data_IF_673629626968
#
_entry.id   IF_673629626968
#
_cell.length_a   1.000
_cell.length_b   1.000
_cell.length_c   1.000
_cell.angle_alpha   90.00
_cell.angle_beta   90.00
_cell.angle_gamma   90.00
#
_symmetry.space_group_name_H-M   'P 1'
#
loop_
_entity.id
_entity.type
_entity.pdbx_description
1 polymer ?
#
# COMPACT_ATOMS: atom_id res chain seq x y z
N UNK A 1 -16.97 -20.86 -7.17
CA UNK A 1 -15.87 -21.18 -6.24
C UNK A 1 -16.35 -20.26 -4.34
N UNK A 2 -16.00 -20.86 -3.43
CA UNK A 2 -15.96 -20.31 -2.25
C UNK A 2 -14.89 -19.44 -2.12
N UNK A 3 -14.90 -18.33 -1.98
CA UNK A 3 -13.92 -17.38 -1.39
C UNK A 3 -13.68 -17.10 0.19
N UNK A 4 -13.14 -17.10 0.78
CA UNK A 4 -11.91 -16.81 2.11
C UNK A 4 -11.42 -15.89 2.61
N UNK A 5 -11.38 -15.16 3.64
CA UNK A 5 -10.23 -14.25 3.73
C UNK A 5 -9.20 -14.21 5.24
N UNK A 6 -7.64 -14.97 4.70
CA UNK A 6 -7.32 -15.28 5.82
C UNK A 6 -6.95 -14.13 6.73
N UNK A 7 -6.77 -14.36 8.38
CA UNK A 7 -5.93 -13.17 8.80
C UNK A 7 -4.65 -12.51 8.60
N UNK A 8 -5.07 -10.73 8.37
CA UNK A 8 -4.19 -9.75 7.50
C UNK A 8 -2.90 -9.81 8.34
N UNK A 9 -1.78 -9.74 7.76
CA UNK A 9 -0.23 -9.30 8.19
C UNK A 9 -0.48 -7.87 8.37
N UNK A 10 -0.19 -7.56 9.48
CA UNK A 10 -0.74 -6.14 10.20
C UNK A 10 0.49 -5.24 9.71
N UNK A 11 1.64 -5.37 9.53
CA UNK A 11 3.13 -4.57 9.92
C UNK A 11 3.77 -5.82 8.33
N UNK A 12 4.48 -4.17 7.06
CA UNK A 12 4.98 -4.83 6.47
C UNK A 12 6.65 -4.84 6.78
N UNK A 13 6.97 -4.31 5.27
CA UNK A 13 8.37 -3.87 5.12
C UNK A 13 8.63 -2.38 5.11
N UNK A 14 8.71 -1.50 6.18
CA UNK A 14 8.71 -0.14 6.32
C UNK A 14 10.04 0.20 6.83
N UNK A 15 11.10 0.21 6.67
CA UNK A 15 11.91 0.85 7.07
C UNK A 15 12.40 2.64 7.17
N UNK A 16 11.93 2.63 6.04
CA UNK A 16 11.94 3.92 5.53
C UNK A 16 11.09 4.96 6.38
N UNK A 17 10.06 4.51 6.90
CA UNK A 17 9.21 5.54 8.23
C UNK A 17 9.58 5.37 9.11
N UNK A 18 10.58 4.58 9.81
CA UNK A 18 11.19 4.15 11.65
C UNK A 18 11.63 5.82 11.76
N UNK A 19 11.80 6.94 11.37
CA UNK A 19 11.95 7.98 11.93
C UNK A 19 10.46 8.36 12.55
N UNK A 20 9.09 8.09 12.17
CA UNK A 20 8.15 8.49 13.07
C UNK A 20 7.76 7.40 13.84
N UNK A 21 7.40 8.33 15.16
CA UNK A 21 7.12 7.30 16.41
C UNK A 21 6.25 6.40 15.94
N UNK A 22 5.69 5.24 16.69
CA UNK A 22 5.39 4.20 16.33
C UNK A 22 4.74 3.33 15.31
N UNK A 23 5.89 3.23 14.46
CA UNK A 23 6.35 2.66 12.72
C UNK A 23 6.74 1.66 13.47
N UNK A 24 6.47 0.41 12.98
CA UNK A 24 6.29 -1.00 12.74
C UNK A 24 7.10 -1.21 11.60
N UNK A 25 7.98 -1.97 11.24
CA UNK A 25 8.64 -2.90 10.08
C UNK A 25 9.09 -4.16 10.22
N UNK A 26 9.08 -5.18 9.76
CA UNK A 26 9.78 -6.04 9.37
C UNK A 26 10.83 -6.20 8.55
N UNK A 27 11.96 -7.04 9.09
CA UNK A 27 13.05 -7.39 7.77
C UNK A 27 12.07 -7.88 6.44
N UNK A 28 12.66 -7.75 5.40
CA UNK A 28 12.26 -8.26 4.18
C UNK A 28 12.51 -10.34 4.98
N UNK A 29 13.42 -10.98 4.99
CA UNK A 29 13.18 -12.34 5.43
C UNK A 29 12.28 -12.82 6.03
N UNK A 30 12.01 -11.87 6.83
CA UNK A 30 10.84 -12.31 8.64
C UNK A 30 9.53 -12.41 7.18
N UNK A 31 9.39 -11.32 7.22
CA UNK A 31 7.95 -11.18 5.94
C UNK A 31 7.71 -12.02 4.93
N UNK A 32 8.92 -12.48 4.24
CA UNK A 32 9.21 -13.53 3.35
C UNK A 32 8.66 -15.06 4.03
N UNK A 33 9.68 -15.33 5.14
CA UNK A 33 9.24 -16.21 6.02
C UNK A 33 7.88 -16.61 6.63
N UNK A 34 7.40 -15.23 7.34
CA UNK A 34 5.98 -14.77 7.32
C UNK A 34 4.67 -15.49 6.36
N UNK A 35 5.20 -14.96 5.07
CA UNK A 35 4.42 -15.39 3.96
C UNK A 35 4.35 -16.52 3.48
N UNK A 36 5.53 -16.81 3.21
CA UNK A 36 5.28 -18.15 2.69
C UNK A 36 5.01 -19.43 3.77
N UNK A 37 4.79 -19.23 5.12
CA UNK A 37 4.26 -20.30 6.01
C UNK A 37 2.82 -20.08 6.09
N UNK A 38 2.23 -19.04 5.70
CA UNK A 38 0.88 -18.69 6.03
C UNK A 38 0.58 -19.24 4.47
N UNK A 39 0.67 -19.31 3.46
CA UNK A 39 0.67 -19.84 2.07
C UNK A 39 0.35 -21.18 1.67
N UNK A 40 1.62 -21.67 2.44
CA UNK A 40 1.96 -23.13 2.64
C UNK A 40 0.86 -24.07 3.57
N UNK A 41 0.38 -23.21 4.57
CA UNK A 41 -0.50 -23.34 5.34
C UNK A 41 -1.99 -23.48 4.89
N UNK A 42 -2.20 -22.53 4.12
CA UNK A 42 -3.92 -22.50 3.27
C UNK A 42 -3.68 -23.56 2.08
N UNK A 43 -2.66 -23.60 1.84
CA UNK A 43 -2.45 -24.93 0.90
C UNK A 43 -2.39 -26.24 1.26
N UNK A 44 -2.28 -26.78 2.16
CA UNK A 44 -2.18 -27.65 2.86
C UNK A 44 -3.28 -28.28 3.38
N UNK A 45 -4.21 -27.06 3.64
CA UNK A 45 -5.69 -27.16 3.83
C UNK A 45 -6.54 -26.82 2.68
N UNK A 46 -6.05 -26.88 1.32
CA UNK A 46 -6.60 -27.75 0.24
C UNK A 46 -6.74 -26.19 -0.95
N UNK A 47 -6.50 -25.18 -0.18
CA UNK A 47 -6.48 -24.12 -1.16
C UNK A 47 -5.58 -23.59 -1.76
N UNK A 48 -6.30 -23.58 -3.07
CA UNK A 48 -5.27 -23.74 -4.66
C UNK A 48 -5.02 -22.55 -5.12
N UNK A 49 -5.36 -21.40 -4.93
CA UNK A 49 -5.28 -19.69 -5.76
C UNK A 49 -5.70 -18.99 -4.42
N UNK A 50 -4.78 -17.84 -4.34
CA UNK A 50 -4.50 -17.06 -3.15
C UNK A 50 -3.87 -16.08 -4.12
N UNK A 51 -5.06 -14.94 -4.07
CA UNK A 51 -4.86 -13.51 -4.43
C UNK A 51 -4.43 -12.88 -2.56
N UNK A 52 -2.44 -12.30 -3.14
CA UNK A 52 -2.65 -11.26 -1.73
C UNK A 52 -2.90 -9.58 -1.99
N UNK A 53 -3.63 -9.23 -1.22
CA UNK A 53 -4.19 -7.56 -1.46
C UNK A 53 -3.24 -7.12 -0.60
N UNK A 54 -2.15 -6.39 -1.68
CA UNK A 54 -1.27 -5.35 -0.66
C UNK A 54 -1.87 -4.28 -0.20
N UNK A 55 -1.71 -3.77 1.11
CA UNK A 55 -1.60 -2.16 1.20
C UNK A 55 -0.27 -1.54 1.54
N UNK A 56 0.59 -2.04 1.29
CA UNK A 56 2.20 -1.27 1.31
C UNK A 56 2.96 -1.08 0.40
N UNK A 57 3.36 0.28 -0.68
CA UNK A 57 4.43 -0.29 -1.64
C UNK A 57 5.46 -0.93 -1.05
N UNK A 58 6.09 -0.47 0.06
CA UNK A 58 7.40 -1.32 0.19
C UNK A 58 7.26 -2.67 0.16
N UNK A 59 6.25 -3.21 0.45
CA UNK A 59 5.97 -4.52 0.07
C UNK A 59 6.09 -5.33 -1.68
N UNK A 60 6.25 -4.30 -2.03
CA UNK A 60 6.42 -4.66 -3.83
C UNK A 60 7.28 -5.44 -4.43
N UNK A 61 8.49 -5.02 -3.55
CA UNK A 61 9.54 -5.89 -4.40
C UNK A 61 10.05 -7.34 -4.10
N UNK A 62 9.65 -7.46 -2.78
CA UNK A 62 9.73 -8.54 -2.05
C UNK A 62 8.43 -9.55 -2.75
N UNK A 63 7.07 -9.30 -2.86
CA UNK A 63 6.19 -9.74 -3.35
C UNK A 63 6.36 -9.83 -5.05
N UNK A 64 6.85 -9.15 -5.98
CA UNK A 64 7.03 -9.62 -7.30
C UNK A 64 7.89 -10.51 -7.47
N UNK A 65 9.33 -10.33 -6.22
CA UNK A 65 10.19 -11.01 -6.54
C UNK A 65 9.92 -12.89 -5.95
N UNK A 66 9.16 -12.77 -5.33
CA UNK A 66 8.67 -14.12 -4.47
C UNK A 66 7.66 -15.04 -4.73
N UNK A 67 6.10 -14.17 -5.11
CA UNK A 67 5.37 -15.03 -5.88
C UNK A 67 5.61 -16.18 -6.53
N UNK A 68 6.69 -15.64 -7.84
CA UNK A 68 6.26 -16.85 -9.35
C UNK A 68 7.03 -17.98 -8.42
N UNK A 69 8.54 -17.66 -7.77
CA UNK A 69 9.01 -18.71 -7.07
C UNK A 69 7.81 -19.52 -6.05
N UNK A 70 7.00 -18.77 -5.13
CA UNK A 70 6.27 -19.89 -4.00
C UNK A 70 5.53 -20.57 -4.79
N UNK A 71 4.82 -19.93 -5.95
CA UNK A 71 3.85 -20.41 -6.91
C UNK A 71 4.12 -22.67 -7.94
N UNK A 72 5.53 -21.78 -7.90
CA UNK A 72 6.03 -23.18 -8.13
C UNK A 72 6.57 -24.18 -7.40
N UNK A 73 7.21 -23.73 -5.89
CA UNK A 73 7.46 -24.49 -5.20
C UNK A 73 6.42 -25.13 -4.79
N UNK A 74 5.33 -24.36 -4.05
CA UNK A 74 3.97 -24.97 -3.40
C UNK A 74 2.90 -25.18 -4.16
N UNK A 75 2.85 -25.12 -5.33
CA UNK A 75 1.81 -26.00 -6.29
C UNK A 75 0.44 -25.22 -6.88
N UNK A 76 0.92 -24.06 -5.96
CA UNK A 76 -1.00 -23.12 -5.65
C UNK A 76 -0.96 -22.01 -7.24
N UNK A 77 -1.76 -20.96 -7.34
CA UNK A 77 -1.71 -20.23 -8.44
C UNK A 77 -2.11 -18.82 -7.17
N UNK A 78 -0.91 -18.09 -7.66
CA UNK A 78 -0.40 -17.60 -6.65
C UNK A 78 -0.74 -15.59 -7.29
N UNK A 79 -1.28 -14.62 -7.07
CA UNK A 79 -1.51 -13.22 -8.19
C UNK A 79 -1.13 -12.48 -6.90
N UNK A 80 -0.86 -11.01 -6.99
CA UNK A 80 -0.80 -9.80 -6.30
C UNK A 80 -1.55 -8.54 -6.57
N UNK A 81 -2.59 -7.63 -5.79
CA UNK A 81 -2.80 -6.92 -6.05
C UNK A 81 -2.52 -5.55 -4.92
N UNK A 82 -1.97 -4.67 -5.58
CA UNK A 82 -2.26 -3.04 -4.45
C UNK A 82 -3.37 -2.58 -4.94
N UNK A 83 -3.93 -2.59 -4.03
CA UNK A 83 -5.25 -2.52 -4.15
C UNK A 83 -5.67 -0.43 -4.69
N UNK A 84 -4.36 -0.07 -4.42
CA UNK A 84 -4.21 1.69 -5.48
C UNK A 84 -3.92 1.70 -6.76
N UNK A 85 -3.02 0.41 -7.52
CA UNK A 85 -2.90 0.57 -9.02
C UNK A 85 -4.16 -0.06 -9.41
N UNK A 86 -4.14 0.51 -11.10
CA UNK A 86 -4.92 -0.03 -11.89
C UNK A 86 -6.15 0.49 -11.54
N UNK A 87 -6.51 1.53 -11.08
CA UNK A 87 -7.59 2.81 -10.92
C UNK A 87 -7.21 3.60 -12.17
N UNK A 88 -7.91 4.11 -13.10
CA UNK A 88 -7.93 4.99 -13.80
C UNK A 88 -7.50 5.99 -13.43
N UNK A 89 -6.77 7.17 -14.00
CA UNK A 89 -6.92 9.14 -13.45
C UNK A 89 -8.25 9.25 -14.21
N UNK A 90 -8.48 9.01 -14.50
CA UNK A 90 -10.15 9.81 -15.03
C UNK A 90 -10.94 9.08 -13.75
N UNK A 91 -11.37 7.86 -13.38
CA UNK A 91 -12.27 7.54 -12.23
C UNK A 91 -11.61 8.38 -11.13
N UNK A 92 -10.25 8.44 -11.06
CA UNK A 92 -9.86 9.19 -9.62
C UNK A 92 -10.08 10.79 -9.79
N UNK A 93 -9.78 11.82 -11.02
CA UNK A 93 -10.22 12.96 -11.38
C UNK A 93 -11.50 13.28 -11.30
N UNK A 94 -12.59 12.32 -10.99
CA UNK A 94 -14.19 12.43 -10.95
C UNK A 94 -14.41 12.22 -9.25
N UNK A 95 -13.66 12.00 -8.63
CA UNK A 95 -14.00 11.96 -7.79
C UNK A 95 -12.66 13.28 -6.59
N UNK A 96 -11.49 13.04 -6.81
CA UNK A 96 -10.48 13.92 -6.39
C UNK A 96 -10.00 14.78 -7.11
N UNK A 97 -10.21 16.34 -6.01
CA UNK A 97 -9.37 17.22 -6.49
C UNK A 97 -8.03 17.57 -6.89
N UNK A 98 -7.13 16.80 -6.04
CA UNK A 98 -5.99 16.72 -6.91
C UNK A 98 -5.64 16.44 -8.16
N UNK A 99 -6.05 14.95 -8.02
CA UNK A 99 -6.35 14.44 -9.45
C UNK A 99 -6.65 15.50 -10.79
N UNK A 100 -7.81 16.04 -10.42
CA UNK A 100 -8.17 17.31 -11.06
C UNK A 100 -7.10 18.25 -11.42
N UNK A 101 -6.52 18.85 -10.41
CA UNK A 101 -5.72 19.76 -10.83
C UNK A 101 -4.14 19.57 -11.83
N UNK A 102 -4.23 18.05 -11.70
CA UNK A 102 -3.18 17.86 -12.00
C UNK A 102 -3.67 17.74 -13.68
N UNK A 103 -4.67 17.06 -13.85
CA UNK A 103 -5.42 17.15 -15.38
C UNK A 103 -5.17 18.15 -16.20
N UNK A 104 -5.47 19.49 -15.17
CA UNK A 104 -5.86 21.09 -15.60
C UNK A 104 -4.30 21.22 -15.71
N UNK A 105 -3.55 20.59 -15.45
CA UNK A 105 -2.12 21.16 -15.30
C UNK A 105 -1.55 21.97 -14.10
N UNK A 106 -2.39 22.12 -13.40
CA UNK A 106 -1.64 23.18 -12.09
C UNK A 106 -1.20 22.21 -11.10
N UNK A 107 -0.66 21.04 -11.11
CA UNK A 107 0.60 20.12 -10.88
C UNK A 107 1.45 19.72 -11.73
N UNK A 108 2.08 19.81 -11.56
CA UNK A 108 3.37 19.20 -12.47
C UNK A 108 3.91 17.17 -12.32
N UNK A 109 4.18 16.60 -13.13
CA UNK A 109 4.48 15.28 -12.66
C UNK A 109 4.93 14.84 -11.26
N UNK A 110 5.93 15.59 -10.94
CA UNK A 110 6.88 15.58 -9.58
C UNK A 110 5.56 16.09 -8.44
N UNK A 111 5.04 17.06 -8.29
CA UNK A 111 4.29 17.71 -7.54
C UNK A 111 2.81 15.85 -7.06
N UNK A 112 2.57 15.59 -8.21
CA UNK A 112 2.05 14.34 -8.60
C UNK A 112 2.51 13.30 -7.46
N UNK A 113 3.54 12.74 -7.67
CA UNK A 113 4.31 11.51 -6.95
C UNK A 113 4.21 12.19 -5.61
N UNK A 114 4.25 12.88 -5.27
CA UNK A 114 4.26 14.09 -3.64
C UNK A 114 3.15 14.72 -3.12
N UNK A 115 2.31 14.89 -3.77
CA UNK A 115 0.96 15.51 -3.45
C UNK A 115 -0.09 14.26 -3.33
N UNK A 116 0.09 13.27 -4.56
CA UNK A 116 -1.38 12.65 -4.64
C UNK A 116 -0.89 11.43 -3.61
N UNK A 117 0.54 11.19 -3.51
CA UNK A 117 0.44 9.79 -2.31
C UNK A 117 0.65 9.78 -0.95
N UNK A 118 0.17 8.75 -0.05
CA UNK A 118 0.60 9.38 0.95
C UNK A 118 -0.02 10.40 2.43
N UNK A 119 -1.20 9.95 2.76
CA UNK A 119 -1.84 10.43 3.56
C UNK A 119 -2.49 11.99 3.07
N UNK A 120 -2.93 11.84 1.44
CA UNK A 120 -3.31 12.90 0.84
C UNK A 120 -4.82 12.78 0.76
N UNK A 121 -5.26 13.54 -0.52
CA UNK A 121 -7.02 13.77 0.03
C UNK A 121 -7.55 12.21 -0.28
N UNK A 122 -6.96 11.20 -1.23
CA UNK A 122 -7.18 10.15 -1.45
C UNK A 122 -7.31 8.94 -0.08
N UNK A 123 -6.07 8.97 0.10
CA UNK A 123 -5.97 8.03 1.59
C UNK A 123 -7.17 8.96 2.57
N UNK A 124 -6.75 9.88 2.93
CA UNK A 124 -7.50 10.35 4.10
C UNK A 124 -9.25 10.14 3.83
N UNK A 125 -9.60 10.68 2.60
CA UNK A 125 -11.16 9.89 2.34
C UNK A 125 -11.43 8.41 3.08
N UNK A 126 -10.65 7.87 2.56
CA UNK A 126 -10.50 6.18 2.82
C UNK A 126 -10.76 5.72 4.25
N UNK A 127 -9.41 6.58 4.97
CA UNK A 127 -9.66 6.40 6.34
C UNK A 127 -10.81 7.20 6.70
N UNK A 128 -11.38 8.28 6.66
CA UNK A 128 -12.79 9.00 7.12
C UNK A 128 -13.87 8.02 7.02
N UNK A 129 -14.19 7.11 5.61
CA UNK A 129 -15.01 5.99 5.35
C UNK A 129 -14.78 5.19 6.21
N UNK A 130 -13.84 4.38 6.05
CA UNK A 130 -13.24 3.06 6.99
C UNK A 130 -13.70 2.96 8.72
N UNK A 131 -12.82 4.18 9.28
CA UNK A 131 -12.66 4.42 10.46
C UNK A 131 -12.85 5.97 10.80
N UNK A 132 -13.28 6.67 10.87
CA UNK A 132 -12.95 8.49 11.08
C UNK A 132 -12.88 8.45 12.31
N UNK A 133 -12.62 8.12 13.52
CA UNK A 133 -12.69 8.37 14.69
C UNK A 133 -11.00 8.08 15.08
N UNK A 134 -10.37 7.51 13.89
CA UNK A 134 -8.67 7.60 13.63
C UNK A 134 -8.52 8.41 13.15
N UNK A 135 -8.98 9.69 12.22
CA UNK A 135 -8.22 10.91 11.46
C UNK A 135 -8.70 11.73 12.44
N UNK A 136 -6.92 12.02 12.99
CA UNK A 136 -7.16 13.65 13.72
C UNK A 136 -7.25 14.74 12.66
N UNK A 137 -8.00 15.28 13.35
CA UNK A 137 -7.90 17.04 12.72
C UNK A 137 -6.48 17.95 13.47
N UNK A 138 -5.76 18.64 12.61
CA UNK A 138 -4.55 19.07 12.56
C UNK A 138 -4.72 20.63 11.92
N UNK A 139 -3.83 21.36 12.56
CA UNK A 139 -3.54 22.75 11.62
C UNK A 139 -2.39 22.67 11.16
N UNK A 140 -1.91 23.40 10.17
CA UNK A 140 -0.78 23.25 9.41
C UNK A 140 0.28 23.96 10.21
N UNK A 141 0.02 24.35 11.37
CA UNK A 141 1.03 24.93 12.72
C UNK A 141 1.46 23.98 13.16
N UNK A 142 0.19 22.74 13.56
CA UNK A 142 0.81 21.90 14.25
C UNK A 142 1.65 20.58 13.34
N UNK A 143 1.72 20.85 12.57
CA UNK A 143 2.38 20.10 11.26
C UNK A 143 3.65 20.66 10.65
N UNK A 144 3.97 21.60 10.77
CA UNK A 144 4.93 22.43 10.36
C UNK A 144 6.34 21.96 11.80
N UNK A 145 5.19 22.07 13.11
CA UNK A 145 5.98 21.46 14.39
C UNK A 145 6.67 20.20 14.50
N UNK A 146 5.80 19.34 13.64
CA UNK A 146 5.86 17.57 13.90
C UNK A 146 7.12 17.16 12.71
N UNK A 147 7.79 18.27 11.74
CA UNK A 147 8.31 18.13 10.38
C UNK A 147 9.71 17.35 10.89
N UNK A 148 9.88 16.30 11.12
CA UNK A 148 11.06 15.25 10.21
C UNK A 148 11.93 15.08 9.27
N UNK A 149 13.10 15.75 9.04
CA UNK A 149 13.81 15.19 8.09
C UNK A 149 14.13 14.22 8.62
N UNK A 150 13.80 12.99 7.96
CA UNK A 150 13.70 11.06 7.86
C UNK A 150 14.82 10.89 7.96
N UNK A 151 16.19 11.68 7.49
CA UNK A 151 17.55 11.35 7.09
C UNK A 151 18.35 11.78 8.27
N UNK A 152 18.08 13.21 8.50
CA UNK A 152 18.93 13.78 9.63
C UNK A 152 18.14 13.23 11.01
N UNK A 153 17.15 13.09 11.02
CA UNK A 153 16.51 13.30 12.27
C UNK A 153 16.24 12.12 13.41
N UNK A 154 17.22 10.92 12.39
CA UNK A 154 17.53 9.71 12.98
C UNK A 154 17.93 9.49 14.45
N UNK A 155 17.43 8.74 15.62
CA UNK A 155 17.85 8.94 17.04
C UNK A 155 19.05 8.05 16.97
N UNK A 156 20.12 7.68 17.45
CA UNK A 156 20.89 7.14 17.57
C UNK A 156 20.56 5.45 17.86
N UNK A 157 19.53 5.24 18.86
CA UNK A 157 19.07 4.13 18.73
C UNK A 157 17.71 3.62 17.62
N UNK A 158 17.43 4.33 16.82
CA UNK A 158 16.68 3.84 15.28
C UNK A 158 18.07 4.11 14.31
N UNK A 159 18.81 4.36 13.94
CA UNK A 159 19.80 4.17 12.97
C UNK A 159 20.46 3.23 13.61
N UNK A 160 20.79 2.61 15.16
CA UNK A 160 21.51 1.01 15.12
C UNK A 160 20.53 0.00 15.03
N UNK A 161 18.84 0.05 15.48
CA UNK A 161 17.83 -1.12 15.16
C UNK A 161 18.14 -1.13 13.07
N UNK A 162 18.03 0.05 12.43
CA UNK A 162 18.25 0.34 10.81
C UNK A 162 19.42 -0.01 10.13
N UNK A 163 20.32 -0.43 11.06
CA UNK A 163 21.79 -0.72 9.95
C UNK A 163 21.51 -2.28 9.71
N UNK A 164 20.79 -3.34 9.94
CA UNK A 164 20.68 -4.18 9.27
C UNK A 164 20.18 -4.13 8.07
N UNK A 165 19.10 -3.25 7.81
CA UNK A 165 18.38 -3.47 6.53
C UNK A 165 19.11 -1.82 5.61
N UNK A 166 20.27 -1.17 6.38
CA UNK A 166 21.06 -0.64 4.80
C UNK A 166 21.85 -1.35 3.89
N UNK A 167 22.22 -2.80 4.06
CA UNK A 167 22.19 -3.11 2.81
C UNK A 167 22.00 -3.08 1.47
N UNK A 168 20.66 -2.69 1.96
CA UNK A 168 19.26 -2.62 0.85
C UNK A 168 19.21 -1.32 -0.21
N UNK A 169 20.23 -0.45 0.66
CA UNK A 169 20.01 1.21 0.50
C UNK A 169 18.86 1.77 1.58
N UNK A 170 19.90 3.07 1.77
CA UNK A 170 18.68 3.81 3.04
C UNK A 170 17.15 4.22 1.87
N UNK A 171 16.29 4.46 1.87
CA UNK A 171 15.61 5.41 1.22
C UNK A 171 15.92 6.49 1.15
N UNK A 172 16.11 7.28 0.55
CA UNK A 172 16.05 8.95 0.69
C UNK A 172 14.71 9.70 0.84
N UNK A 173 14.45 10.37 1.72
CA UNK A 173 13.64 11.43 2.22
C UNK A 173 12.29 10.83 2.06
N UNK A 174 11.93 10.94 3.58
CA UNK A 174 10.37 10.95 4.00
C UNK A 174 9.94 12.32 3.77
N UNK A 175 8.73 12.64 4.20
CA UNK A 175 7.79 14.03 4.06
C UNK A 175 8.75 14.99 5.61
N UNK A 176 9.19 16.46 4.48
CA UNK A 176 9.65 17.19 5.01
C UNK A 176 8.48 18.42 4.84
N UNK A 177 8.21 19.24 6.27
CA UNK A 177 7.45 19.96 6.28
C UNK A 177 8.21 21.36 5.53
N UNK A 178 9.12 21.66 5.26
CA UNK A 178 9.88 22.54 4.63
C UNK A 178 10.05 22.46 2.76
N UNK A 179 9.51 20.78 2.64
CA UNK A 179 9.24 20.66 1.39
C UNK A 179 8.11 21.52 0.94
N UNK A 180 8.18 22.11 -0.21
CA UNK A 180 6.91 22.46 -0.54
C UNK A 180 5.75 21.73 -1.25
N UNK A 181 6.07 20.78 -1.79
CA UNK A 181 5.14 19.46 -1.95
C UNK A 181 5.08 18.93 -0.93
N UNK A 182 5.50 18.76 0.27
CA UNK A 182 4.89 18.22 1.48
C UNK A 182 3.53 19.06 2.16
N UNK A 183 3.82 20.09 2.00
CA UNK A 183 2.69 21.19 1.92
C UNK A 183 1.74 20.96 1.38
N UNK A 184 1.76 20.99 0.54
CA UNK A 184 0.64 20.69 -1.36
C UNK A 184 -0.28 19.69 -0.97
N UNK A 185 0.56 18.08 -0.19
CA UNK A 185 0.14 17.42 0.21
C UNK A 185 -1.20 17.42 1.54
N UNK A 186 -0.34 18.18 2.76
CA UNK A 186 -1.34 18.85 3.70
C UNK A 186 -2.95 19.23 2.96
N UNK A 187 -2.53 20.22 2.23
CA UNK A 187 -3.84 21.18 1.78
C UNK A 187 -4.63 20.26 1.18
N UNK A 188 -4.37 19.53 0.34
CA UNK A 188 -4.87 18.30 -0.28
C UNK A 188 -5.83 17.10 0.42
N UNK A 189 -5.21 16.86 1.31
CA UNK A 189 -5.84 16.40 2.51
C UNK A 189 -6.55 16.56 2.85
N UNK A 190 -6.87 18.21 3.43
CA UNK A 190 -8.04 19.00 4.01
C UNK A 190 -9.05 18.96 2.88
N UNK A 191 -8.79 18.32 1.97
CA UNK A 191 -10.32 18.24 1.09
C UNK A 191 -10.94 16.93 1.17
N UNK A 192 -10.11 16.12 2.19
CA UNK A 192 -10.81 14.58 1.98
C UNK A 192 -12.31 14.68 2.71
N UNK A 193 -13.67 13.81 2.56
CA UNK A 193 -14.55 13.60 2.79
C UNK A 193 -14.83 12.25 2.80
N UNK A 194 -15.66 11.25 3.84
CA UNK A 194 -16.08 10.10 4.16
C UNK A 194 -16.90 10.46 2.47
N UNK A 195 -17.50 10.63 1.45
CA UNK A 195 -18.41 10.30 0.77
C UNK A 195 -17.28 9.52 -0.29
N UNK A 196 -16.06 10.71 -0.46
CA UNK A 196 -15.26 10.81 -1.46
C UNK A 196 -14.51 8.91 -0.94
N UNK A 197 -14.39 8.80 0.22
CA UNK A 197 -13.95 7.77 0.36
C UNK A 197 -14.84 6.07 0.06
N UNK A 198 -16.00 6.81 0.41
CA UNK A 198 -16.77 5.65 0.17
C UNK A 198 -16.65 5.34 -1.20
N UNK A 199 -16.75 6.19 -2.37
CA UNK A 199 -16.84 5.98 -3.88
C UNK A 199 -15.85 5.35 -4.06
N UNK A 200 -14.22 5.77 -3.22
CA UNK A 200 -12.98 5.33 -3.69
C UNK A 200 -13.09 3.56 -3.19
N UNK A 201 -13.25 3.43 -1.84
CA UNK A 201 -13.28 1.83 -1.77
C UNK A 201 -14.52 1.46 -2.78
N UNK A 202 -15.51 1.52 -2.87
CA UNK A 202 -16.23 1.14 -4.43
C UNK A 202 -15.54 0.66 -5.57
N UNK A 203 -14.57 1.98 -6.07
CA UNK A 203 -13.57 1.32 -6.81
C UNK A 203 -12.32 0.17 -6.63
N UNK A 204 -11.93 0.70 -5.68
CA UNK A 204 -10.82 -0.22 -4.88
C UNK A 204 -11.64 -2.08 -5.03
N UNK A 205 -12.58 -2.24 -4.38
CA UNK A 205 -13.17 -3.58 -4.12
C UNK A 205 -13.52 -3.73 -5.81
N UNK A 206 -14.11 -3.06 -6.33
CA UNK A 206 -14.31 -3.69 -7.51
C UNK A 206 -13.26 -4.09 -8.56
N UNK A 207 -12.18 -3.00 -8.61
CA UNK A 207 -10.69 -3.61 -8.97
C UNK A 207 -10.23 -5.18 -8.20
N UNK A 208 -10.62 -4.82 -6.89
CA UNK A 208 -9.65 -6.31 -6.01
C UNK A 208 -10.51 -7.51 -7.13
N UNK A 209 -12.10 -7.46 -6.45
CA UNK A 209 -12.70 -8.24 -7.26
C UNK A 209 -12.56 -8.96 -8.44
N UNK A 210 -12.46 -7.88 -9.62
CA UNK A 210 -12.06 -8.36 -10.86
C UNK A 210 -10.88 -9.22 -10.63
N UNK A 211 -9.61 -8.72 -10.06
CA UNK A 211 -8.51 -9.63 -10.00
C UNK A 211 -8.54 -11.17 -9.34
N UNK A 212 -9.15 -11.26 -8.43
CA UNK A 212 -10.19 -12.34 -7.91
C UNK A 212 -10.83 -13.19 -8.80
N UNK A 213 -11.41 -12.60 -9.80
CA UNK A 213 -11.95 -13.49 -10.53
C UNK A 213 -10.93 -13.64 -11.59
N UNK A 214 -10.27 -12.82 -12.08
CA UNK A 214 -9.26 -14.00 -12.90
C UNK A 214 -8.57 -15.02 -12.41
N UNK A 215 -8.41 -14.50 -11.44
CA UNK A 215 -7.83 -15.96 -10.39
C UNK A 215 -8.28 -17.28 -10.42
N UNK A 216 -9.83 -17.21 -10.19
CA UNK A 216 -10.22 -18.11 -10.69
C UNK A 216 -10.90 -19.04 -12.35
N UNK A 217 -10.78 -18.10 -12.57
CA UNK A 217 -11.21 -18.37 -13.71
C UNK A 217 -9.63 -19.14 -14.71
N UNK A 218 -8.47 -18.48 -13.63
CA UNK A 218 -7.01 -19.43 -14.29
C UNK A 218 -6.94 -20.63 -13.54
N UNK A 219 -7.56 -20.45 -12.26
CA UNK A 219 -7.70 -21.69 -11.68
C UNK A 219 -8.68 -22.81 -12.64
N UNK A 220 -9.93 -22.77 -13.09
CA UNK A 220 -10.70 -23.32 -13.52
C UNK A 220 -10.15 -23.59 -15.00
N UNK A 221 -9.55 -23.18 -15.79
CA UNK A 221 -8.70 -23.57 -17.08
C UNK A 221 -7.54 -24.81 -16.84
N UNK A 222 -7.26 -24.65 -15.72
CA UNK A 222 -5.75 -25.35 -15.37
C UNK A 222 -6.38 -27.15 -14.99
N UNK A 223 -8.03 -26.85 -14.74
CA UNK A 223 -8.30 -28.42 -14.62
C UNK A 223 -8.99 -28.79 -15.60
N UNK A 224 -9.48 -28.24 -16.99
CA UNK A 224 -10.05 -28.72 -17.84
C UNK A 224 -8.50 -29.04 -18.78
N UNK A 225 -7.56 -28.72 -18.55
CA UNK A 225 -6.11 -29.31 -19.08
C UNK A 225 -5.52 -30.48 -18.92
N UNK A 226 -5.56 -30.57 -17.45
CA UNK A 226 -5.29 -31.73 -16.84
C UNK A 226 -5.85 -33.17 -17.00
N UNK A 227 -7.24 -33.35 -17.16
CA UNK A 227 -7.83 -33.93 -17.63
C UNK A 227 -8.17 -35.01 -18.59
N UNK A 228 -6.85 -35.07 -19.78
CA UNK A 228 -6.70 -35.55 -20.97
C UNK A 228 -5.50 -36.73 -20.10
#
# INVERSE_FOLDING_TARGET
PQVTVAPSCPVGYSPYHMARKGTLTLRKETLRAYLYDVIGSLKTHGIRAILVVNGHGGNHGLLWEQLPIWQQELGVVLDEVSYWTGIPDEERSAILQGYRDLENGKLDTVARQTALNHASEEETSVMLAASPKRVRSYTMEEYDRTGLDYARDLSAEVRSYLEPFSKEGWPEGGPNPENPRDRARQENAALATAEKGEALIAIHTRFVAGKMQALIDALDQQHDTGGK
#
